data_IF_912201777323
#
_entry.id   IF_912201777323
#
_cell.length_a   1.000
_cell.length_b   1.000
_cell.length_c   1.000
_cell.angle_alpha   90.00
_cell.angle_beta   90.00
_cell.angle_gamma   90.00
#
_symmetry.space_group_name_H-M   'P 1'
#
loop_
_entity.id
_entity.type
_entity.pdbx_description
1 polymer ?
#
# COMPACT_ATOMS: atom_id res chain seq x y z
N UNK A 1 -3.44 4.65 7.95
CA UNK A 1 -4.03 5.29 6.73
C UNK A 1 -4.21 3.73 6.14
N UNK A 2 -5.34 4.18 4.38
CA UNK A 2 -5.39 3.02 3.85
C UNK A 2 -5.45 4.03 2.46
N UNK A 3 -4.30 3.03 1.58
CA UNK A 3 -4.16 3.31 0.38
C UNK A 3 -4.70 2.78 -0.56
N UNK A 4 -5.84 3.21 -1.22
CA UNK A 4 -6.30 1.93 -2.52
C UNK A 4 -5.69 2.63 -3.97
N UNK A 5 -5.35 1.63 -4.47
CA UNK A 5 -4.08 1.82 -5.60
C UNK A 5 -5.37 1.50 -7.08
N UNK A 6 -5.49 2.05 -8.02
CA UNK A 6 -6.09 1.92 -8.89
C UNK A 6 -5.71 0.32 -9.42
N UNK A 7 -7.47 0.44 -10.24
CA UNK A 7 -7.88 -1.33 -10.69
C UNK A 7 -6.57 -1.98 -11.45
N UNK A 8 -5.70 -0.61 -12.46
CA UNK A 8 -4.97 -1.39 -13.30
C UNK A 8 -3.34 -1.17 -13.01
N UNK A 9 -3.18 -0.86 -11.60
CA UNK A 9 -2.26 -0.68 -10.57
C UNK A 9 -0.95 -1.50 -11.11
N UNK A 10 -0.04 -1.68 -11.59
CA UNK A 10 1.19 -2.60 -11.98
C UNK A 10 1.77 -3.29 -10.46
N UNK A 11 2.41 -4.56 -10.70
CA UNK A 11 3.12 -4.67 -9.09
C UNK A 11 4.15 -3.96 -8.82
N UNK A 12 4.81 -3.68 -9.88
CA UNK A 12 6.10 -2.18 -9.77
C UNK A 12 5.23 -1.45 -9.10
N UNK A 13 4.37 -0.69 -8.92
CA UNK A 13 3.51 0.45 -8.73
C UNK A 13 3.51 0.07 -7.01
N UNK A 14 2.19 -1.35 -7.26
CA UNK A 14 2.27 -1.93 -5.96
C UNK A 14 3.64 -1.52 -4.68
N UNK A 15 4.24 -2.49 -5.59
CA UNK A 15 5.85 -2.32 -4.84
C UNK A 15 6.41 -0.95 -4.29
N UNK A 16 6.70 -0.01 -5.06
CA UNK A 16 7.05 1.41 -4.96
C UNK A 16 6.28 1.99 -4.18
N UNK A 17 5.01 1.62 -3.78
CA UNK A 17 4.21 2.65 -3.34
C UNK A 17 4.03 1.79 -1.82
N UNK A 18 4.08 0.48 -1.58
CA UNK A 18 4.94 -0.28 -0.09
C UNK A 18 5.48 0.57 0.22
N UNK A 19 6.58 0.33 -0.60
CA UNK A 19 8.22 0.93 0.18
C UNK A 19 8.24 2.41 0.47
N UNK A 20 7.43 3.26 0.01
CA UNK A 20 6.86 4.49 0.53
C UNK A 20 6.66 4.69 1.55
N UNK A 21 5.73 4.13 1.91
CA UNK A 21 4.72 3.82 3.17
C UNK A 21 5.79 3.28 4.67
N UNK A 22 6.58 2.29 4.08
CA UNK A 22 7.95 1.91 4.89
C UNK A 22 9.12 3.16 5.15
N UNK A 23 9.21 3.89 4.35
CA UNK A 23 10.08 5.28 4.41
C UNK A 23 9.18 5.96 5.52
N UNK A 24 7.82 6.20 5.53
CA UNK A 24 7.17 7.04 6.63
C UNK A 24 7.21 6.36 7.88
N UNK A 25 7.79 5.05 8.04
CA UNK A 25 8.24 4.59 9.37
C UNK A 25 6.85 3.98 9.87
N UNK A 26 5.56 3.39 8.69
CA UNK A 26 4.94 2.91 8.62
C UNK A 26 5.08 1.59 8.34
N UNK A 27 4.26 0.27 8.57
CA UNK A 27 4.04 -1.36 8.14
C UNK A 27 2.97 -1.61 6.80
N UNK A 28 3.87 -1.33 5.55
CA UNK A 28 2.69 -1.52 4.88
C UNK A 28 2.08 -3.27 4.51
N UNK A 29 0.63 -3.43 4.72
CA UNK A 29 0.36 -4.40 4.47
C UNK A 29 -0.04 -4.19 2.82
N UNK A 30 -0.01 -5.44 1.83
CA UNK A 30 -0.29 -5.31 0.98
C UNK A 30 -1.69 -6.53 0.79
N UNK A 31 -3.08 -5.99 0.13
CA UNK A 31 -4.54 -6.73 0.25
C UNK A 31 -4.71 -7.03 -1.20
N UNK A 32 -4.50 -7.63 -2.20
CA UNK A 32 -5.09 -7.97 -3.49
C UNK A 32 -6.21 -8.66 -3.72
N UNK A 33 -7.04 -7.44 -3.53
CA UNK A 33 -8.49 -8.07 -3.93
C UNK A 33 -8.74 -8.35 -5.22
N UNK A 34 -10.31 -8.81 -5.57
CA UNK A 34 -10.34 -9.02 -7.05
C UNK A 34 -10.70 -8.33 -7.66
N UNK A 35 -10.83 -6.64 -7.55
CA UNK A 35 -11.53 -5.56 -8.05
C UNK A 35 -10.41 -4.58 -7.96
N UNK A 36 -9.36 -4.90 -7.23
CA UNK A 36 -8.15 -3.63 -6.37
C UNK A 36 -7.77 -4.44 -6.01
N UNK A 37 -7.04 -3.53 -5.67
CA UNK A 37 -5.50 -3.81 -4.90
C UNK A 37 -5.70 -2.15 -3.52
N UNK A 38 -5.28 -2.92 -1.76
CA UNK A 38 -5.40 -1.95 -1.09
C UNK A 38 -4.32 -2.35 -0.08
N UNK A 39 -3.19 -1.32 0.15
CA UNK A 39 -2.26 -0.97 0.45
C UNK A 39 -2.56 -0.27 2.10
N UNK A 40 -2.69 -1.06 3.44
CA UNK A 40 -2.96 -0.90 4.67
C UNK A 40 -1.48 -0.40 5.21
N UNK A 41 -1.62 1.20 5.73
CA UNK A 41 -0.13 1.39 6.48
C UNK A 41 -0.59 1.58 8.03
N UNK A 42 0.05 0.39 8.81
CA UNK A 42 0.18 0.31 10.29
C UNK A 42 0.96 0.27 10.90
N UNK A 43 0.96 1.79 11.88
CA UNK A 43 1.62 2.15 12.68
C UNK A 43 1.07 3.26 13.11
N UNK A 44 1.35 3.96 14.38
CA UNK A 44 1.43 5.37 14.81
C UNK A 44 1.96 5.97 14.21
N UNK A 45 1.03 7.63 13.58
CA UNK A 45 1.45 8.31 13.60
C UNK A 45 2.33 9.45 14.43
N UNK A 46 3.02 9.17 14.69
CA UNK A 46 3.84 9.66 16.17
C UNK A 46 4.05 11.75 16.24
#
# INVERSE_FOLDING_TARGET
MIVVMKPDATGEQIDHMAAHIGTLGLTPQVIRGTHQTVIAAIGEER
#
